data_IF_568977715981
#
_entry.id   IF_568977715981
#
_cell.length_a   1.000
_cell.length_b   1.000
_cell.length_c   1.000
_cell.angle_alpha   90.00
_cell.angle_beta   90.00
_cell.angle_gamma   90.00
#
_symmetry.space_group_name_H-M   'P 1'
#
loop_
_entity.id
_entity.type
_entity.pdbx_description
1 polymer ?
#
# COMPACT_ATOMS: atom_id res chain seq x y z
N UNK A 1 26.48 -15.98 23.15
CA UNK A 1 27.75 -16.71 23.27
C UNK A 1 28.48 -16.74 21.50
N UNK A 2 29.89 -16.55 22.07
CA UNK A 2 30.63 -16.51 20.96
C UNK A 2 30.71 -17.30 19.68
N UNK A 3 30.94 -17.21 19.01
CA UNK A 3 30.30 -18.18 17.45
C UNK A 3 31.73 -19.30 17.28
N UNK A 4 31.45 -19.86 16.89
CA UNK A 4 32.36 -21.23 16.88
C UNK A 4 33.61 -21.12 15.95
N UNK A 5 34.29 -21.40 15.93
CA UNK A 5 35.95 -20.82 14.97
C UNK A 5 35.46 -21.19 13.70
N UNK A 6 34.74 -22.02 13.49
CA UNK A 6 34.44 -22.46 12.15
C UNK A 6 33.57 -21.72 11.53
N UNK A 7 32.98 -21.03 12.32
CA UNK A 7 31.83 -19.85 11.78
C UNK A 7 32.75 -18.50 11.01
N UNK A 8 34.21 -18.59 11.14
CA UNK A 8 34.54 -17.25 10.40
C UNK A 8 35.77 -17.85 9.02
N UNK A 9 35.49 -19.11 8.93
CA UNK A 9 35.60 -19.98 7.93
C UNK A 9 34.60 -20.46 7.26
N UNK A 10 34.85 -19.63 5.77
CA UNK A 10 33.50 -19.74 4.61
C UNK A 10 33.54 -21.22 3.86
N UNK A 11 34.67 -21.93 4.13
CA UNK A 11 34.85 -22.68 3.47
C UNK A 11 34.50 -24.11 4.48
N UNK A 12 34.91 -24.14 5.52
CA UNK A 12 34.73 -25.15 6.52
C UNK A 12 32.88 -24.79 6.94
N UNK A 13 31.99 -23.37 7.16
CA UNK A 13 30.84 -22.81 6.59
C UNK A 13 29.93 -23.62 5.89
N UNK A 14 30.66 -23.81 4.91
CA UNK A 14 30.00 -24.49 3.00
C UNK A 14 29.99 -25.96 3.80
N UNK A 15 31.53 -26.56 4.29
CA UNK A 15 31.09 -28.33 4.22
C UNK A 15 30.05 -28.60 5.36
N UNK A 16 30.24 -27.80 6.18
CA UNK A 16 28.83 -28.30 7.27
C UNK A 16 27.42 -27.65 6.53
N UNK A 17 27.38 -26.96 6.60
CA UNK A 17 25.66 -26.57 5.64
C UNK A 17 25.51 -28.04 4.25
N UNK A 18 26.48 -28.53 3.67
CA UNK A 18 26.02 -29.73 3.18
C UNK A 18 25.70 -31.30 3.82
N UNK A 19 25.90 -30.77 5.49
CA UNK A 19 25.56 -32.06 6.36
C UNK A 19 24.23 -31.80 7.15
N UNK A 20 23.69 -30.63 7.19
CA UNK A 20 22.59 -29.92 7.78
C UNK A 20 21.16 -30.58 7.02
N UNK A 21 20.32 -31.43 7.65
CA UNK A 21 18.97 -31.39 6.98
C UNK A 21 18.61 -30.27 6.58
N UNK A 22 17.50 -30.11 5.41
CA UNK A 22 16.80 -29.51 4.90
C UNK A 22 16.05 -28.35 6.28
N UNK A 23 15.50 -29.28 6.92
CA UNK A 23 14.97 -28.29 8.46
C UNK A 23 16.27 -27.18 8.80
N UNK A 24 16.94 -27.83 9.40
CA UNK A 24 18.45 -27.01 9.88
C UNK A 24 18.63 -26.02 9.22
N UNK A 25 18.73 -26.61 7.59
CA UNK A 25 19.20 -25.75 6.54
C UNK A 25 18.20 -24.43 6.50
N UNK A 26 16.94 -24.79 6.79
CA UNK A 26 15.70 -23.26 6.39
C UNK A 26 15.80 -22.63 7.79
N UNK A 27 15.77 -23.83 8.70
CA UNK A 27 16.26 -23.02 10.08
C UNK A 27 17.23 -21.58 10.40
N UNK A 28 18.90 -22.02 9.75
CA UNK A 28 19.72 -21.73 9.41
C UNK A 28 19.18 -19.87 8.59
N UNK A 29 19.10 -20.35 7.49
CA UNK A 29 18.39 -19.27 6.81
C UNK A 29 17.21 -17.99 7.26
N UNK A 30 16.53 -18.60 7.99
CA UNK A 30 15.53 -17.69 8.73
C UNK A 30 16.22 -16.98 10.03
N UNK A 31 17.19 -17.61 10.74
CA UNK A 31 17.75 -16.94 11.58
C UNK A 31 19.13 -15.90 11.28
N UNK A 32 19.83 -16.26 10.24
CA UNK A 32 20.95 -15.67 9.96
C UNK A 32 20.84 -13.83 9.38
N UNK A 33 21.27 -13.05 9.92
CA UNK A 33 21.17 -11.55 9.69
C UNK A 33 21.63 -11.10 8.12
N UNK A 34 21.11 -11.54 6.82
CA UNK A 34 21.42 -11.10 5.97
C UNK A 34 22.65 -9.67 5.56
N UNK A 35 21.97 -8.75 6.13
CA UNK A 35 22.74 -7.37 6.17
C UNK A 35 24.76 -7.68 6.86
N UNK A 36 24.57 -7.67 8.01
CA UNK A 36 25.70 -8.04 8.75
C UNK A 36 26.73 -9.41 8.26
N UNK A 37 25.78 -10.57 7.92
CA UNK A 37 27.00 -11.53 7.75
C UNK A 37 26.42 -12.16 6.59
N UNK A 38 26.25 -11.52 5.24
CA UNK A 38 26.15 -11.29 3.78
C UNK A 38 27.01 -12.61 3.07
N UNK A 39 28.29 -12.88 3.58
CA UNK A 39 28.70 -13.67 2.85
C UNK A 39 28.39 -15.10 3.44
N UNK A 40 28.13 -15.47 4.05
CA UNK A 40 27.24 -16.49 5.04
C UNK A 40 25.71 -17.13 4.68
N UNK A 41 25.45 -16.05 4.43
CA UNK A 41 23.76 -15.69 4.50
C UNK A 41 23.99 -16.30 2.50
N UNK A 42 24.80 -15.80 1.65
CA UNK A 42 24.97 -16.11 0.17
C UNK A 42 25.68 -17.84 -0.04
N UNK A 43 25.99 -18.24 0.93
CA UNK A 43 26.79 -19.44 1.27
C UNK A 43 25.46 -20.53 1.18
N UNK A 44 24.47 -19.80 2.39
CA UNK A 44 23.17 -21.03 2.62
C UNK A 44 22.14 -20.73 1.45
N UNK A 45 22.31 -19.40 0.66
CA UNK A 45 21.13 -19.29 -0.42
C UNK A 45 21.88 -20.66 -1.28
N UNK A 46 23.02 -20.44 -1.57
CA UNK A 46 23.65 -21.70 -2.43
C UNK A 46 23.13 -23.13 -2.28
N UNK A 47 23.45 -23.21 -1.35
CA UNK A 47 22.86 -24.57 -0.71
C UNK A 47 21.60 -25.18 -0.83
N UNK A 48 20.75 -24.24 -0.52
CA UNK A 48 19.19 -24.22 -1.05
C UNK A 48 19.00 -24.60 -2.52
N UNK A 49 19.31 -23.72 -2.81
CA UNK A 49 19.41 -23.83 -4.59
C UNK A 49 20.10 -24.84 -5.25
N UNK A 50 21.24 -25.91 -4.49
CA UNK A 50 21.92 -26.85 -5.03
C UNK A 50 20.00 -27.89 -4.90
N UNK A 51 19.90 -27.60 -3.44
CA UNK A 51 19.09 -28.96 -3.34
C UNK A 51 17.72 -28.52 -3.70
N UNK A 52 17.66 -27.47 -4.59
CA UNK A 52 16.19 -27.75 -5.13
C UNK A 52 15.24 -26.29 -4.21
N UNK A 53 15.69 -26.93 -3.09
CA UNK A 53 14.60 -26.00 -2.16
C UNK A 53 14.16 -24.40 -2.20
N UNK A 54 13.29 -24.29 -2.89
CA UNK A 54 12.30 -22.55 -2.42
C UNK A 54 12.41 -22.72 -1.30
N UNK A 55 13.12 -21.60 -0.85
CA UNK A 55 12.66 -21.38 0.67
C UNK A 55 11.18 -20.70 0.53
N UNK A 56 10.52 -21.00 1.09
CA UNK A 56 9.20 -20.35 1.16
C UNK A 56 9.44 -19.25 1.65
N UNK A 57 10.07 -17.55 0.92
CA UNK A 57 9.70 -16.82 1.37
C UNK A 57 8.60 -16.82 1.92
N UNK A 58 8.56 -16.93 3.09
CA UNK A 58 7.30 -16.77 3.65
C UNK A 58 8.06 -15.14 3.83
N UNK A 59 7.42 -14.12 3.11
CA UNK A 59 7.99 -12.59 3.02
C UNK A 59 7.47 -12.63 4.52
N UNK A 60 8.70 -11.89 5.35
CA UNK A 60 8.49 -12.06 6.81
C UNK A 60 7.42 -11.31 7.00
N UNK A 61 6.46 -11.99 7.74
CA UNK A 61 5.45 -11.52 8.75
C UNK A 61 5.92 -10.31 9.86
N UNK A 62 6.51 -9.32 8.76
CA UNK A 62 6.82 -8.08 10.15
C UNK A 62 5.84 -7.85 11.04
N UNK A 63 5.61 -7.92 12.02
CA UNK A 63 4.72 -7.23 13.12
C UNK A 63 4.30 -6.16 12.57
N UNK A 64 2.80 -5.93 12.09
CA UNK A 64 2.19 -4.24 11.88
C UNK A 64 1.63 -4.76 10.62
N UNK A 65 0.34 -5.52 10.12
CA UNK A 65 -0.47 -5.46 9.81
C UNK A 65 0.19 -4.23 8.28
N UNK A 66 0.89 -4.81 7.11
CA UNK A 66 0.77 -4.51 5.91
C UNK A 66 -0.35 -5.06 5.08
N UNK A 67 -0.64 -3.84 4.71
CA UNK A 67 -2.29 -4.32 3.55
C UNK A 67 -1.48 -4.41 1.81
N UNK A 68 -1.09 -5.51 2.33
CA UNK A 68 -0.28 -5.80 0.57
C UNK A 68 -1.15 -6.67 -0.08
N UNK A 69 -2.38 -5.48 -1.35
CA UNK A 69 -3.13 -6.46 -2.10
C UNK A 69 -2.40 -7.52 -3.42
N UNK A 70 -1.18 -7.37 -3.46
CA UNK A 70 -0.32 -8.86 -4.26
C UNK A 70 -0.61 -9.84 -3.60
N UNK A 71 -0.63 -9.76 -2.40
CA UNK A 71 -0.27 -11.16 -1.29
C UNK A 71 -1.38 -11.91 -1.37
N UNK A 72 -2.58 -10.87 -0.77
CA UNK A 72 -4.18 -11.78 -1.12
C UNK A 72 -4.55 -11.76 -2.26
N UNK A 73 -4.06 -11.32 -3.73
CA UNK A 73 -4.16 -11.69 -5.12
C UNK A 73 -3.46 -13.27 -5.46
N UNK A 74 -2.19 -13.49 -4.62
CA UNK A 74 -1.61 -14.89 -4.78
C UNK A 74 -2.19 -15.90 -3.66
N UNK A 75 -2.71 -15.32 -2.57
CA UNK A 75 -3.39 -16.81 -1.84
C UNK A 75 -4.74 -16.99 -2.37
N UNK A 76 -5.63 -16.42 -3.40
CA UNK A 76 -6.16 -17.00 -4.28
C UNK A 76 -5.57 -18.30 -5.24
N UNK A 77 -5.85 -19.17 -4.82
CA UNK A 77 -4.88 -20.16 -5.70
C UNK A 77 -5.84 -20.57 -6.89
N UNK A 78 -6.80 -20.51 -6.99
CA UNK A 78 -7.08 -20.16 -8.65
C UNK A 78 -6.18 -19.64 -9.88
N UNK A 79 -6.03 -18.39 -9.00
CA UNK A 79 -5.29 -17.69 -10.09
C UNK A 79 -4.00 -17.65 -10.44
N UNK A 80 -3.22 -18.58 -9.58
CA UNK A 80 -1.65 -19.40 -10.48
C UNK A 80 -1.59 -19.70 -11.32
N UNK A 81 -2.71 -19.71 -11.54
CA UNK A 81 -2.11 -20.76 -13.32
C UNK A 81 -2.29 -19.27 -14.84
N UNK A 82 -2.72 -17.94 -14.51
CA UNK A 82 -2.89 -17.13 -15.29
C UNK A 82 -2.37 -16.12 -15.01
N UNK A 83 -0.95 -15.18 -15.83
CA UNK A 83 0.07 -14.51 -15.11
C UNK A 83 -0.59 -13.49 -15.57
N UNK A 84 -1.57 -13.17 -16.46
CA UNK A 84 -2.29 -12.00 -17.19
C UNK A 84 -3.81 -11.91 -16.04
N UNK A 85 -4.92 -12.95 -15.55
CA UNK A 85 -5.67 -12.74 -15.09
C UNK A 85 -5.15 -11.86 -14.00
N UNK A 86 -3.95 -12.61 -13.05
CA UNK A 86 -3.61 -12.27 -11.69
C UNK A 86 -3.24 -10.52 -11.85
N UNK A 87 -2.82 -9.84 -12.67
CA UNK A 87 -2.29 -8.25 -13.21
C UNK A 87 -3.59 -7.37 -13.51
N UNK A 88 -5.23 -8.43 -14.40
CA UNK A 88 -5.98 -7.35 -14.38
C UNK A 88 -6.90 -7.51 -13.31
N UNK A 89 -7.09 -8.17 -11.98
CA UNK A 89 -7.47 -8.45 -11.05
C UNK A 89 -6.87 -7.20 -9.88
N UNK A 90 -5.14 -7.25 -10.04
CA UNK A 90 -4.62 -6.46 -9.01
C UNK A 90 -4.70 -4.96 -9.80
N UNK A 91 -4.53 -4.51 -11.28
CA UNK A 91 -5.37 -3.15 -11.61
C UNK A 91 -6.49 -3.15 -11.26
N UNK A 92 -7.29 -4.03 -11.29
CA UNK A 92 -9.17 -3.73 -11.22
C UNK A 92 -9.28 -3.14 -9.41
N UNK A 93 -8.41 -3.97 -8.97
CA UNK A 93 -8.83 -4.09 -7.10
C UNK A 93 -7.56 -2.57 -6.81
N UNK A 94 -6.78 -2.28 -7.44
CA UNK A 94 -6.14 -0.58 -7.17
C UNK A 94 -6.80 0.33 -7.83
N UNK A 95 -7.52 -0.04 -9.08
CA UNK A 95 -8.13 1.30 -9.22
C UNK A 95 -9.48 1.78 -8.35
N UNK A 96 -10.24 0.26 -7.63
CA UNK A 96 -11.36 0.61 -6.95
C UNK A 96 -11.08 1.08 -5.31
N UNK A 97 -9.74 0.56 -5.26
CA UNK A 97 -9.48 1.02 -3.60
C UNK A 97 -9.25 2.19 -3.66
N UNK A 98 -8.75 2.87 -4.39
CA UNK A 98 -8.52 4.60 -4.64
C UNK A 98 -9.92 4.97 -5.13
N UNK A 99 -10.31 4.48 -6.05
CA UNK A 99 -12.14 5.43 -6.29
C UNK A 99 -12.49 5.01 -4.61
N UNK A 100 -12.64 4.16 -3.99
CA UNK A 100 -13.06 4.02 -2.96
C UNK A 100 -12.17 5.02 -1.80
N UNK A 101 -10.95 5.06 -1.51
CA UNK A 101 -10.73 5.84 -0.79
C UNK A 101 -10.46 6.97 -0.71
N UNK A 102 -10.73 7.67 -2.25
CA UNK A 102 -11.57 9.32 -2.55
C UNK A 102 -13.07 9.14 -1.49
N UNK A 103 -13.69 8.44 -2.52
CA UNK A 103 -15.27 8.53 -2.14
C UNK A 103 -15.21 8.38 -0.50
N UNK A 104 -14.39 7.65 -0.03
CA UNK A 104 -14.74 7.84 1.52
C UNK A 104 -14.15 8.73 2.23
N UNK A 105 -13.04 9.86 1.77
CA UNK A 105 -12.57 10.75 2.26
C UNK A 105 -13.86 12.35 1.66
N UNK A 106 -14.64 12.09 0.69
CA UNK A 106 -15.18 12.74 0.21
C UNK A 106 -16.90 12.64 1.22
N UNK A 107 -16.79 11.64 1.69
CA UNK A 107 -18.53 11.57 2.21
C UNK A 107 -18.06 12.39 4.06
N UNK A 108 -17.10 13.10 4.39
CA UNK A 108 -17.30 14.03 5.47
C UNK A 108 -17.48 15.24 4.86
N UNK A 109 -17.14 15.86 3.62
CA UNK A 109 -16.86 17.00 3.27
C UNK A 109 -19.03 17.04 2.74
N UNK A 110 -19.03 15.92 2.06
CA UNK A 110 -20.64 16.08 1.55
C UNK A 110 -21.51 16.37 2.88
N UNK A 111 -21.42 15.64 4.12
CA UNK A 111 -21.79 15.27 5.55
C UNK A 111 -21.70 16.55 5.67
N UNK A 112 -20.50 17.35 5.85
CA UNK A 112 -20.26 18.73 6.38
C UNK A 112 -21.92 19.98 5.68
N UNK A 113 -21.76 20.08 3.96
CA UNK A 113 -22.21 20.47 3.57
C UNK A 113 -24.01 20.81 3.16
N UNK A 114 -24.23 19.33 3.51
CA UNK A 114 -25.79 18.37 3.85
C UNK A 114 -26.14 19.07 5.27
N UNK A 115 -25.36 19.04 6.19
CA UNK A 115 -25.78 18.93 7.54
C UNK A 115 -25.60 21.22 7.97
N UNK A 116 -24.47 21.81 7.18
CA UNK A 116 -24.58 23.03 7.68
C UNK A 116 -25.86 23.50 6.65
N UNK A 117 -26.63 24.42 7.38
CA UNK A 117 -27.19 25.33 6.27
C UNK A 117 -26.81 26.31 5.71
N UNK A 118 -25.56 26.93 6.09
CA UNK A 118 -25.03 27.86 5.58
C UNK A 118 -23.33 27.51 5.64
N UNK A 119 -23.26 27.76 4.01
CA UNK A 119 -21.39 27.39 4.15
C UNK A 119 -20.84 28.79 4.07
N UNK A 120 -19.92 29.31 5.05
CA UNK A 120 -19.26 30.27 4.79
C UNK A 120 -18.34 30.21 3.90
N UNK A 121 -17.73 31.49 3.35
CA UNK A 121 -16.49 31.14 2.36
C UNK A 121 -15.48 30.77 2.31
N UNK A 122 -15.25 30.56 4.13
CA UNK A 122 -13.76 30.18 4.80
C UNK A 122 -14.02 28.79 4.60
N UNK A 123 -14.90 28.21 5.26
CA UNK A 123 -15.54 27.20 5.05
C UNK A 123 -15.58 25.79 3.85
N UNK A 124 -16.21 26.89 3.01
CA UNK A 124 -15.70 26.51 1.86
C UNK A 124 -14.86 25.99 1.25
N UNK A 125 -13.51 27.51 1.10
CA UNK A 125 -11.90 26.81 0.66
C UNK A 125 -11.58 26.14 1.38
N UNK A 126 -11.63 25.74 3.01
CA UNK A 126 -11.06 24.69 3.50
C UNK A 126 -11.63 23.24 3.21
N UNK A 127 -12.78 23.16 2.73
CA UNK A 127 -13.48 21.91 2.03
C UNK A 127 -12.85 21.33 0.40
N UNK A 128 -12.56 22.89 -0.15
CA UNK A 128 -11.93 22.81 -1.29
C UNK A 128 -10.38 22.16 -1.29
N UNK A 129 -9.77 22.52 -0.10
CA UNK A 129 -7.98 22.44 0.14
C UNK A 129 -8.13 20.78 0.58
N UNK A 130 -9.35 20.77 1.51
CA UNK A 130 -9.51 19.42 2.13
C UNK A 130 -9.87 18.12 0.89
N UNK A 131 -10.43 18.57 -0.40
CA UNK A 131 -10.91 17.49 -1.36
C UNK A 131 -9.48 17.51 -2.19
N UNK A 132 -8.78 18.49 -2.04
CA UNK A 132 -6.73 18.29 -3.23
C UNK A 132 -6.17 17.67 -1.99
N UNK A 133 -6.35 17.68 -0.69
CA UNK A 133 -5.21 16.99 0.11
C UNK A 133 -5.96 15.84 0.19
N UNK A 134 -7.28 15.22 0.01
CA UNK A 134 -8.22 13.98 0.11
C UNK A 134 -7.52 13.11 -1.07
N UNK A 135 -7.55 14.19 -2.06
CA UNK A 135 -6.95 13.41 -3.66
C UNK A 135 -5.30 13.01 -3.38
N UNK A 136 -4.90 13.78 -2.60
CA UNK A 136 -3.26 13.28 -2.85
C UNK A 136 -3.27 12.16 -1.37
N UNK A 137 -3.98 11.94 -0.58
CA UNK A 137 -3.69 10.97 0.27
C UNK A 137 -4.08 9.60 -0.54
N UNK A 138 -5.63 9.61 -1.19
CA UNK A 138 -5.51 8.14 -1.34
C UNK A 138 -4.84 7.88 -2.34
N UNK A 139 -3.99 7.95 -3.44
CA UNK A 139 -3.14 7.99 -4.48
C UNK A 139 -2.16 7.28 -3.42
N UNK A 140 -1.55 8.51 -2.27
CA UNK A 140 -0.71 7.89 -1.43
C UNK A 140 -0.67 6.74 -0.40
N UNK A 141 -2.18 6.36 0.24
CA UNK A 141 -2.58 5.22 0.71
C UNK A 141 -2.46 4.29 -0.46
N UNK A 142 -3.18 4.25 -1.52
CA UNK A 142 -3.16 3.09 -2.60
C UNK A 142 -1.56 2.74 -2.83
N UNK A 143 -0.49 3.59 -3.07
CA UNK A 143 0.68 3.75 -3.20
C UNK A 143 1.44 2.49 -2.26
N UNK A 144 0.84 2.81 -0.82
CA UNK A 144 1.65 2.37 0.56
C UNK A 144 0.76 1.06 0.27
N UNK A 145 -0.39 0.67 -0.26
CA UNK A 145 -0.99 -0.79 -0.69
C UNK A 145 -0.54 -1.39 -1.71
N UNK A 146 0.23 -1.08 -2.26
CA UNK A 146 1.29 -1.66 -3.13
C UNK A 146 1.13 -1.53 -4.73
N UNK A 147 0.18 -0.47 -5.54
CA UNK A 147 0.14 0.01 -6.43
C UNK A 147 1.65 1.01 -6.92
N UNK A 148 2.68 0.59 -7.42
CA UNK A 148 4.12 1.11 -7.56
C UNK A 148 4.21 0.36 -8.87
N UNK A 149 5.12 1.66 -9.57
CA UNK A 149 5.63 1.29 -10.97
C UNK A 149 4.39 1.44 -11.86
N UNK A 150 3.52 0.72 -12.44
CA UNK A 150 3.17 0.74 -13.85
C UNK A 150 1.72 0.55 -13.25
N UNK A 151 1.56 0.63 -11.89
CA UNK A 151 -0.04 0.57 -11.59
C UNK A 151 -0.25 1.96 -10.78
N UNK A 152 0.71 3.03 -10.44
CA UNK A 152 0.75 4.04 -10.13
C UNK A 152 -0.82 4.83 -10.68
N UNK A 153 -0.37 4.95 -12.20
CA UNK A 153 -1.30 5.44 -13.14
C UNK A 153 -2.88 4.99 -12.73
N UNK A 154 -2.99 4.41 -12.34
CA UNK A 154 -4.53 3.34 -12.39
C UNK A 154 -5.03 3.83 -11.05
N UNK A 155 -4.11 4.09 -9.77
CA UNK A 155 -4.12 4.52 -8.74
C UNK A 155 -5.17 6.01 -8.50
N UNK A 156 -4.19 7.28 -9.61
CA UNK A 156 -4.09 7.95 -10.09
C UNK A 156 -5.55 8.38 -10.83
N UNK A 157 -6.06 7.47 -11.57
CA UNK A 157 -7.39 7.20 -12.30
C UNK A 157 -8.26 7.23 -11.56
N UNK A 158 -8.39 6.28 -10.75
CA UNK A 158 -9.11 5.59 -9.53
C UNK A 158 -9.58 7.05 -8.84
N UNK A 159 -8.95 7.48 -8.32
CA UNK A 159 -9.24 8.86 -7.32
C UNK A 159 -9.36 9.91 -8.54
N UNK A 160 -8.72 10.19 -9.40
CA UNK A 160 -9.38 11.30 -10.05
C UNK A 160 -10.89 11.24 -10.35
N UNK A 161 -11.26 9.54 -11.03
CA UNK A 161 -12.57 9.64 -11.51
C UNK A 161 -13.28 9.58 -10.56
N UNK A 162 -13.07 9.34 -9.34
CA UNK A 162 -14.02 9.83 -8.27
C UNK A 162 -14.41 10.85 -8.03
N UNK A 163 -13.43 11.54 -8.16
CA UNK A 163 -12.89 13.32 -7.78
C UNK A 163 -14.26 14.50 -8.98
N UNK A 164 -13.89 13.45 -9.87
CA UNK A 164 -14.58 14.40 -11.40
C UNK A 164 -15.89 14.06 -11.28
N UNK A 165 -16.21 13.16 -10.85
CA UNK A 165 -17.87 12.31 -10.40
C UNK A 165 -18.20 13.84 -9.63
N UNK A 166 -17.59 13.93 -8.44
CA UNK A 166 -18.16 14.92 -7.46
C UNK A 166 -17.47 16.13 -7.86
N UNK A 167 -17.14 16.11 -8.40
CA UNK A 167 -17.46 17.79 -9.16
C UNK A 167 -18.56 18.04 -10.10
N UNK A 168 -19.27 16.61 -10.65
CA UNK A 168 -20.75 17.28 -10.96
C UNK A 168 -21.78 17.28 -10.02
N UNK A 169 -21.31 17.27 -8.26
CA UNK A 169 -22.38 17.12 -7.44
C UNK A 169 -23.26 18.30 -7.23
N UNK A 170 -24.14 18.80 -6.57
CA UNK A 170 -24.95 19.84 -6.42
C UNK A 170 -24.13 20.19 -4.78
N UNK A 171 -23.61 19.35 -4.09
CA UNK A 171 -22.64 19.63 -3.37
C UNK A 171 -21.49 20.61 -3.36
N UNK A 172 -20.80 20.56 -4.84
CA UNK A 172 -19.73 20.87 -5.02
C UNK A 172 -19.96 22.54 -5.59
N UNK A 173 -21.24 22.49 -6.33
CA UNK A 173 -21.83 23.65 -6.84
C UNK A 173 -21.95 24.40 -5.49
N UNK A 174 -22.62 24.00 -4.43
CA UNK A 174 -22.84 25.11 -3.19
C UNK A 174 -21.76 25.50 -2.52
N UNK A 175 -20.75 24.31 -2.78
CA UNK A 175 -19.28 24.96 -1.93
C UNK A 175 -18.91 26.38 -2.89
N UNK A 176 -19.09 25.75 -4.33
CA UNK A 176 -18.36 26.97 -5.21
C UNK A 176 -19.27 28.55 -4.80
N UNK A 177 -20.55 28.71 -5.24
CA UNK A 177 -21.50 29.13 -4.41
C UNK A 177 -21.10 30.20 -3.51
N UNK A 178 -20.90 29.27 -2.66
CA UNK A 178 -20.37 29.77 -1.18
C UNK A 178 -19.18 30.94 -1.11
N UNK A 179 -18.14 30.54 -2.10
CA UNK A 179 -16.85 31.22 -2.03
C UNK A 179 -17.23 31.99 -2.74
N UNK A 180 -18.09 32.51 -3.72
CA UNK A 180 -18.79 34.12 -4.82
C UNK A 180 -19.54 35.06 -3.86
N UNK A 181 -20.45 34.08 -2.72
CA UNK A 181 -20.97 34.61 -1.83
C UNK A 181 -20.17 36.23 -1.17
N UNK A 182 -20.49 37.48 -1.19
CA UNK A 182 -19.87 38.56 -0.50
C UNK A 182 -19.71 38.24 0.75
N UNK A 183 -18.50 38.58 1.05
CA UNK A 183 -17.74 38.40 2.79
C UNK A 183 -18.78 39.52 3.86
N UNK A 184 -19.33 40.58 3.08
CA UNK A 184 -19.90 41.19 3.97
C UNK A 184 -21.45 41.50 3.41
N UNK A 185 -22.23 41.02 4.71
CA UNK A 185 -24.28 41.53 4.09
C UNK A 185 -24.99 40.31 4.21
N UNK A 186 -24.98 40.12 6.25
CA UNK A 186 -26.30 39.34 6.26
C UNK A 186 -25.92 39.23 8.15
N UNK A 187 -26.41 40.53 8.74
CA UNK A 187 -26.34 39.96 10.35
C UNK A 187 -26.05 38.64 10.86
N UNK A 188 -25.04 38.45 11.93
CA UNK A 188 -25.11 37.72 12.97
C UNK A 188 -26.54 38.06 14.18
N UNK A 189 -27.31 37.55 13.80
CA UNK A 189 -28.72 37.43 14.69
C UNK A 189 -28.46 36.01 15.94
N UNK A 190 -28.29 36.60 17.06
CA UNK A 190 -28.45 35.68 18.16
C UNK A 190 -29.93 35.30 17.55
#
# INVERSE_FOLDING_TARGET
MPAPRWWYDLNQYRQRLQQYSDEELLDVYFHIHPIRYRAHYLCVLRELRRRGIKPHIAGRPFAGLRWEIPQWVQALGWLGRSPVGGRVLFGGLTLLLAAGLMGALLVPIVLTVHLMRFVDPFTALMLLMGMVWGWGLSIGLTYKAGARGGWLPLAVLGSSATLWGFLHTHTFARIVEALHAPIGGGRWGF
#
